data_IF_190770143056
#
_entry.id   IF_190770143056
#
_cell.length_a   1.000
_cell.length_b   1.000
_cell.length_c   1.000
_cell.angle_alpha   90.00
_cell.angle_beta   90.00
_cell.angle_gamma   90.00
#
_symmetry.space_group_name_H-M   'P 1'
#
loop_
_entity.id
_entity.type
_entity.pdbx_description
1 polymer ?
#
# COMPACT_ATOMS: atom_id res chain seq x y z
N UNK A 1 -2.78 15.74 -6.58
CA UNK A 1 -1.29 15.41 -6.96
C UNK A 1 -0.16 14.76 -5.85
N UNK A 2 0.22 14.48 -5.78
CA UNK A 2 1.62 13.67 -4.46
C UNK A 2 2.66 13.57 -5.60
N UNK A 3 3.39 13.72 -4.24
CA UNK A 3 5.60 14.01 -4.34
C UNK A 3 6.12 12.59 -4.44
N UNK A 4 6.89 12.44 -5.66
CA UNK A 4 7.39 10.75 -5.77
C UNK A 4 8.71 10.89 -5.89
N UNK A 5 9.75 9.68 -5.45
CA UNK A 5 11.07 9.76 -5.85
C UNK A 5 11.18 8.64 -7.03
N UNK A 6 11.29 8.77 -8.06
CA UNK A 6 11.53 7.77 -9.46
C UNK A 6 13.17 6.72 -8.96
N UNK A 7 13.53 7.62 -8.45
CA UNK A 7 15.11 6.61 -8.27
C UNK A 7 16.17 7.95 -6.96
N UNK A 8 17.00 7.05 -5.65
CA UNK A 8 17.76 7.59 -5.28
C UNK A 8 18.40 8.84 -5.14
N UNK A 9 19.26 8.81 -6.58
CA UNK A 9 19.73 9.94 -6.91
C UNK A 9 18.78 10.97 -7.45
N UNK A 10 17.31 10.95 -7.85
CA UNK A 10 16.72 12.37 -8.11
C UNK A 10 15.78 12.43 -6.95
N UNK A 11 15.26 14.24 -7.01
CA UNK A 11 15.26 14.49 -5.49
C UNK A 11 13.70 14.23 -5.48
N UNK A 12 12.61 14.80 -4.63
CA UNK A 12 11.50 14.49 -4.93
C UNK A 12 10.80 15.87 -5.80
N UNK A 13 10.07 14.55 -6.47
CA UNK A 13 9.28 15.73 -7.63
C UNK A 13 7.68 15.51 -7.73
N UNK A 14 7.11 16.46 -7.95
CA UNK A 14 5.83 16.22 -8.10
C UNK A 14 5.33 15.08 -9.56
N UNK A 15 4.38 14.33 -9.30
CA UNK A 15 3.98 13.75 -10.31
C UNK A 15 3.04 13.54 -11.26
N UNK A 16 3.26 13.64 -12.26
CA UNK A 16 2.49 14.09 -13.32
C UNK A 16 1.42 13.23 -13.58
N UNK A 17 1.25 12.19 -12.54
CA UNK A 17 0.39 10.96 -12.45
C UNK A 17 -0.71 11.54 -11.49
N UNK A 18 -2.04 11.16 -12.02
CA UNK A 18 -2.78 11.37 -10.31
C UNK A 18 -3.13 9.90 -9.42
N UNK A 19 -2.78 10.10 -8.13
CA UNK A 19 -2.84 9.30 -7.73
C UNK A 19 -4.27 8.30 -7.42
N UNK A 20 -5.42 8.60 -8.12
CA UNK A 20 -6.84 7.81 -9.00
C UNK A 20 -6.53 7.11 -9.84
N UNK A 21 -5.01 7.16 -10.71
CA UNK A 21 -4.59 6.30 -12.00
C UNK A 21 -4.50 5.07 -11.13
N UNK A 22 -4.44 4.13 -12.31
CA UNK A 22 -3.79 2.28 -11.98
C UNK A 22 -2.47 2.64 -12.62
N UNK A 23 -1.71 4.06 -13.15
CA UNK A 23 -0.14 3.52 -13.39
C UNK A 23 0.45 4.25 -12.43
N UNK A 24 0.09 4.72 -11.38
CA UNK A 24 0.84 5.15 -10.34
C UNK A 24 1.58 4.20 -9.46
N UNK A 25 2.86 4.56 -8.89
CA UNK A 25 3.46 3.46 -7.88
C UNK A 25 2.76 2.61 -6.74
N UNK A 26 1.99 3.48 -6.09
CA UNK A 26 0.95 2.67 -5.24
C UNK A 26 0.02 1.81 -5.92
N UNK A 27 -0.21 1.89 -7.44
CA UNK A 27 -1.53 1.21 -7.94
C UNK A 27 -0.78 -0.08 -8.42
N UNK A 28 0.67 -0.20 -9.09
CA UNK A 28 1.53 -0.93 -9.69
C UNK A 28 1.92 -1.85 -8.38
N UNK A 29 2.33 -1.76 -7.57
CA UNK A 29 2.75 -2.19 -6.37
C UNK A 29 1.46 -3.38 -5.55
N UNK A 30 0.24 -2.82 -5.98
CA UNK A 30 -0.77 -3.59 -5.93
C UNK A 30 -1.14 -4.44 -6.74
N UNK A 31 -0.92 -4.07 -8.02
CA UNK A 31 -0.77 -4.85 -9.33
C UNK A 31 -1.22 -6.45 -9.40
N UNK A 32 -0.43 -7.13 -8.16
CA UNK A 32 -0.41 -8.33 -7.95
C UNK A 32 -1.57 -8.65 -7.27
N UNK A 33 -1.59 -7.96 -6.03
CA UNK A 33 -2.94 -8.67 -5.33
C UNK A 33 -4.44 -8.84 -6.00
N UNK A 34 -4.12 -7.72 -6.84
CA UNK A 34 -5.76 -7.76 -7.35
C UNK A 34 -6.15 -8.98 -8.91
N UNK A 35 -4.66 -9.80 -8.69
CA UNK A 35 -5.11 -10.77 -9.70
C UNK A 35 -4.97 -12.12 -9.50
N UNK A 36 -5.01 -12.39 -7.85
CA UNK A 36 -5.11 -13.60 -6.60
C UNK A 36 -4.75 -14.63 -6.96
N UNK A 37 -3.59 -14.46 -7.17
CA UNK A 37 -2.37 -16.01 -7.32
C UNK A 37 -2.35 -16.70 -6.12
N UNK A 38 -2.57 -17.79 -5.84
CA UNK A 38 -2.18 -18.51 -5.03
C UNK A 38 -0.67 -18.69 -4.13
N UNK A 39 0.54 -18.51 -5.06
CA UNK A 39 1.40 -18.51 -4.71
C UNK A 39 2.00 -17.20 -4.00
N UNK A 40 1.12 -16.51 -3.94
CA UNK A 40 2.04 -15.01 -2.70
C UNK A 40 0.94 -14.98 -1.62
N UNK A 41 2.11 -14.39 -0.71
CA UNK A 41 1.30 -13.91 0.99
C UNK A 41 1.00 -12.48 0.56
N UNK A 42 -0.15 -12.13 1.26
CA UNK A 42 -0.82 -10.71 0.88
C UNK A 42 -1.13 -10.95 2.55
N UNK A 43 -0.96 -9.90 3.35
CA UNK A 43 -1.38 -9.27 4.72
C UNK A 43 -1.92 -7.78 4.34
N UNK A 44 -2.89 -7.72 4.76
CA UNK A 44 -3.83 -6.31 4.48
C UNK A 44 -4.04 -5.91 5.74
N UNK A 45 -3.46 -5.00 6.75
CA UNK A 45 -3.74 -4.44 8.41
C UNK A 45 -4.07 -2.63 7.87
N UNK A 46 -5.43 -2.28 8.56
CA UNK A 46 -6.08 -0.97 8.74
C UNK A 46 -6.94 -0.73 9.78
N UNK A 47 -6.93 0.01 11.31
CA UNK A 47 -7.69 0.35 11.90
C UNK A 47 -8.78 0.86 11.31
N UNK A 48 -8.86 1.15 10.13
CA UNK A 48 -10.38 1.36 9.36
C UNK A 48 -10.03 0.57 8.04
N UNK A 49 -10.29 -0.39 8.18
CA UNK A 49 -10.68 -1.59 6.72
C UNK A 49 -11.90 -0.76 5.78
N UNK A 50 -11.42 -0.98 4.73
CA UNK A 50 -12.75 -1.10 3.71
C UNK A 50 -14.09 -2.33 4.01
N UNK A 51 -15.35 -1.44 4.45
CA UNK A 51 -16.69 -1.96 4.71
C UNK A 51 -16.69 -2.66 6.05
N UNK A 52 -15.88 -2.00 7.16
CA UNK A 52 -15.64 -2.29 8.50
C UNK A 52 -15.52 -1.18 9.43
N UNK A 53 -16.07 -0.81 10.60
CA UNK A 53 -16.04 0.02 11.28
C UNK A 53 -14.71 0.15 11.50
N UNK A 54 -14.53 1.59 11.61
CA UNK A 54 -12.97 1.89 13.08
C UNK A 54 -12.78 1.26 14.15
N UNK A 55 -11.98 0.76 14.43
CA UNK A 55 -11.19 -0.18 15.66
C UNK A 55 -10.47 0.45 16.50
N UNK A 56 -11.11 1.33 17.16
CA UNK A 56 -10.40 2.18 18.19
C UNK A 56 -9.22 1.89 19.26
N UNK A 57 -9.64 0.21 19.44
CA UNK A 57 -8.91 -0.65 20.60
C UNK A 57 -8.03 -1.43 20.04
N UNK A 58 -7.52 -0.86 18.86
CA UNK A 58 -6.08 -1.44 18.02
C UNK A 58 -5.09 -0.59 17.49
N UNK A 59 -3.65 -1.36 17.22
CA UNK A 59 -3.44 -0.46 16.52
C UNK A 59 -3.48 0.49 15.91
N UNK A 60 -3.74 1.94 16.25
CA UNK A 60 -3.27 2.79 14.97
C UNK A 60 -2.94 2.87 13.57
N UNK A 61 -2.55 1.65 12.99
CA UNK A 61 -1.68 1.44 12.24
C UNK A 61 -2.42 1.02 10.40
N UNK A 62 -1.52 1.21 9.78
CA UNK A 62 -2.31 1.15 8.33
C UNK A 62 -0.98 0.30 6.96
N UNK A 63 -1.26 -0.74 6.45
CA UNK A 63 -0.27 -0.87 5.63
C UNK A 63 -1.05 -2.42 4.99
N UNK A 64 0.20 -2.87 4.08
CA UNK A 64 0.48 -4.06 3.02
C UNK A 64 1.71 -4.30 3.49
N UNK A 65 1.53 -6.18 3.48
CA UNK A 65 2.59 -6.97 3.38
C UNK A 65 2.43 -7.66 2.33
N UNK A 66 3.33 -7.67 1.18
CA UNK A 66 3.04 -8.71 0.04
C UNK A 66 4.17 -9.52 -0.30
N UNK A 67 4.50 -11.07 -0.26
CA UNK A 67 5.28 -11.90 -0.45
C UNK A 67 5.24 -12.99 -1.73
N UNK A 68 6.10 -13.06 -2.34
CA UNK A 68 6.34 -14.27 -2.79
C UNK A 68 7.45 -15.20 -2.45
N UNK A 69 7.55 -16.43 -3.06
CA UNK A 69 9.17 -17.39 -2.11
C UNK A 69 10.33 -16.87 -2.75
N UNK A 70 10.19 -15.71 -3.32
CA UNK A 70 12.04 -14.95 -3.70
C UNK A 70 12.03 -13.65 -3.01
N UNK A 71 11.11 -12.69 -2.75
CA UNK A 71 10.84 -11.31 -2.85
C UNK A 71 9.22 -11.13 -1.73
N UNK A 72 9.57 -9.64 -1.81
CA UNK A 72 8.81 -9.49 -0.98
C UNK A 72 8.64 -7.61 -0.54
N UNK A 73 7.47 -7.15 -0.08
CA UNK A 73 7.64 -5.72 0.52
C UNK A 73 7.10 -5.53 1.88
N UNK A 74 6.89 -4.27 2.38
CA UNK A 74 6.21 -3.64 2.64
C UNK A 74 6.15 -2.32 2.58
N UNK A 75 4.42 -2.24 2.71
CA UNK A 75 3.76 -0.85 2.22
C UNK A 75 3.78 -0.34 3.45
N UNK A 76 4.15 0.63 4.27
CA UNK A 76 3.05 1.62 5.66
C UNK A 76 2.51 3.14 4.86
N UNK A 77 1.58 3.02 5.00
CA UNK A 77 0.56 4.33 4.31
C UNK A 77 -0.23 5.01 5.73
N UNK A 78 -0.92 6.06 5.31
CA UNK A 78 -2.07 6.65 6.48
C UNK A 78 -2.97 6.87 5.60
N UNK A 79 -3.77 6.13 4.30
CA UNK A 79 -5.48 6.09 4.02
C UNK A 79 -5.97 4.86 4.66
N UNK A 80 -7.54 5.87 5.04
CA UNK A 80 -8.49 5.05 5.85
C UNK A 80 -9.15 3.71 4.30
N UNK A 81 -9.74 3.28 4.42
CA UNK A 81 -10.23 2.11 3.68
C UNK A 81 -9.64 2.09 2.50
N UNK A 82 -8.06 1.60 2.63
CA UNK A 82 -7.49 1.27 1.63
C UNK A 82 -6.69 0.19 2.27
N UNK A 83 -6.05 -0.59 0.92
CA UNK A 83 -6.58 -1.24 -0.34
C UNK A 83 -7.98 -1.45 -0.71
N UNK A 84 -9.05 -0.88 -1.75
CA UNK A 84 -10.54 -1.15 -1.84
C UNK A 84 -10.77 -2.79 -1.57
N UNK A 85 -11.86 -3.10 -1.33
CA UNK A 85 -12.22 -4.64 -1.19
C UNK A 85 -12.47 -4.88 -2.41
N UNK A 86 -12.54 -4.14 -3.91
CA UNK A 86 -12.27 -4.65 -5.19
C UNK A 86 -11.76 -5.00 -5.93
N UNK A 87 -12.08 -5.78 -6.93
CA UNK A 87 -10.83 -6.70 -7.90
C UNK A 87 -10.06 -5.69 -8.55
N UNK A 88 -9.63 -4.26 -8.41
CA UNK A 88 -9.20 -3.12 -9.26
C UNK A 88 -8.92 -2.06 -7.92
N UNK A 89 -7.73 -1.50 -8.03
CA UNK A 89 -6.79 -0.36 -7.73
C UNK A 89 -8.22 0.61 -7.88
N UNK A 90 -8.41 1.35 -6.65
CA UNK A 90 -8.78 2.64 -6.76
C UNK A 90 -8.41 3.41 -5.54
N UNK A 91 -8.50 4.29 -5.78
CA UNK A 91 -8.36 5.50 -4.32
C UNK A 91 -9.97 6.42 -3.84
N UNK A 92 -10.01 7.03 -3.11
CA UNK A 92 -11.45 6.69 -2.40
C UNK A 92 -11.21 8.84 -2.46
N UNK A 93 -12.11 9.39 -3.04
CA UNK A 93 -12.23 11.17 -3.62
C UNK A 93 -12.00 11.62 -1.95
N UNK A 94 -12.22 11.20 -1.14
CA UNK A 94 -12.19 11.47 0.25
C UNK A 94 -10.58 11.66 0.87
N UNK A 95 -10.02 10.53 0.41
CA UNK A 95 -8.46 9.83 0.62
C UNK A 95 -7.42 11.32 0.36
N UNK A 96 -7.89 12.56 -0.33
CA UNK A 96 -7.64 13.73 -1.02
C UNK A 96 -7.96 14.91 -0.06
N UNK A 97 -8.64 14.64 1.29
CA UNK A 97 -8.58 15.86 2.23
C UNK A 97 -7.48 16.30 3.11
N UNK A 98 -7.12 15.01 3.33
CA UNK A 98 -5.87 15.23 4.38
C UNK A 98 -4.18 14.37 3.45
N UNK A 99 -3.65 15.48 3.98
CA UNK A 99 -2.27 14.93 3.36
C UNK A 99 -1.92 13.37 3.36
N UNK A 100 -1.65 12.68 2.86
CA UNK A 100 -1.35 10.93 3.05
C UNK A 100 0.13 10.94 2.88
N UNK A 101 0.80 9.91 3.46
CA UNK A 101 1.62 9.24 3.22
C UNK A 101 1.79 7.43 2.71
N UNK A 102 2.73 7.09 1.78
CA UNK A 102 3.08 5.77 1.22
C UNK A 102 4.36 5.48 1.67
N UNK A 103 4.88 4.67 2.33
CA UNK A 103 6.52 4.30 2.70
C UNK A 103 6.39 2.99 1.68
N UNK A 104 6.78 2.34 1.24
CA UNK A 104 6.94 0.80 0.35
C UNK A 104 8.50 0.79 0.33
N UNK A 105 9.00 -0.39 1.24
CA UNK A 105 10.27 -1.17 1.54
C UNK A 105 10.40 -2.36 1.04
N UNK A 106 11.23 -2.60 0.10
CA UNK A 106 11.38 -4.34 -0.82
C UNK A 106 12.52 -4.38 0.34
N UNK A 107 12.04 -6.09 0.64
CA UNK A 107 12.54 -6.81 1.87
C UNK A 107 12.78 -8.09 1.21
N UNK A 108 13.31 -9.05 1.61
CA UNK A 108 14.37 -10.61 1.48
C UNK A 108 12.81 -11.36 2.27
N UNK A 109 12.28 -12.64 1.75
CA UNK A 109 11.43 -13.29 2.92
C UNK A 109 11.80 -13.54 4.43
N UNK A 110 13.02 -13.75 4.41
CA UNK A 110 14.09 -13.84 5.63
C UNK A 110 13.84 -12.67 6.46
N UNK A 111 13.92 -11.41 5.97
CA UNK A 111 13.48 -10.09 6.84
C UNK A 111 11.68 -9.70 7.05
N UNK A 112 10.97 -10.45 6.09
CA UNK A 112 9.68 -10.54 6.38
C UNK A 112 9.09 -10.84 6.91
N UNK A 113 9.84 -12.02 7.50
CA UNK A 113 9.22 -12.98 8.72
C UNK A 113 9.42 -12.07 10.47
N UNK A 114 10.59 -11.63 10.05
CA UNK A 114 10.97 -10.95 11.28
C UNK A 114 9.77 -9.60 11.91
N UNK A 115 9.23 -9.24 10.68
CA UNK A 115 8.19 -8.12 10.89
C UNK A 115 7.36 -8.51 11.93
N UNK A 116 6.64 -9.72 11.78
CA UNK A 116 5.65 -10.51 12.44
C UNK A 116 6.24 -11.22 13.46
N UNK A 117 7.16 -11.06 14.03
CA UNK A 117 7.59 -11.60 15.05
C UNK A 117 7.53 -10.89 16.02
#
# INVERSE_FOLDING_TARGET
MFITSNSLRNNWMVSPKNIFGNTTAVANTLAPYYKRNDSELWILYNDQPPNRSHRTSKGHTKGVVGASVIEGFWMIHSVPQFPPSSDKYSYAANGVTNGQIFLCISLSPKNLNNLGN
#
